data_IF_481321566220
#
_entry.id   IF_481321566220
#
_cell.length_a   1.000
_cell.length_b   1.000
_cell.length_c   1.000
_cell.angle_alpha   90.00
_cell.angle_beta   90.00
_cell.angle_gamma   90.00
#
_symmetry.space_group_name_H-M   'P 1'
#
loop_
_entity.id
_entity.type
_entity.pdbx_description
1 polymer ?
#
# COMPACT_ATOMS: atom_id res chain seq x y z
N UNK A 1 8.69 17.50 11.20
CA UNK A 1 7.89 16.59 10.58
C UNK A 1 8.34 15.51 9.40
N UNK A 2 8.47 14.35 9.56
CA UNK A 2 8.37 13.22 8.44
C UNK A 2 7.26 13.49 7.65
N UNK A 3 7.51 13.17 6.87
CA UNK A 3 6.13 13.60 5.57
C UNK A 3 5.73 11.47 5.53
N UNK A 4 4.22 11.23 5.69
CA UNK A 4 3.72 10.46 5.78
C UNK A 4 3.30 9.86 3.50
N UNK A 5 3.92 9.34 3.34
CA UNK A 5 3.61 9.06 1.79
C UNK A 5 2.80 7.87 1.45
N UNK A 6 1.18 7.67 0.93
CA UNK A 6 0.62 6.68 0.87
C UNK A 6 -0.14 6.50 -0.50
N UNK A 7 -0.35 5.33 -0.79
CA UNK A 7 -0.74 4.71 -1.96
C UNK A 7 -2.03 4.80 -2.25
N UNK A 8 -2.09 5.04 -3.65
CA UNK A 8 -3.72 4.91 -4.49
C UNK A 8 -3.08 4.34 -5.79
N UNK A 9 -4.30 3.29 -5.72
CA UNK A 9 -5.13 3.07 -6.74
C UNK A 9 -5.99 3.37 -7.65
N UNK A 10 -6.95 4.18 -6.98
CA UNK A 10 -7.73 4.34 -7.50
C UNK A 10 -8.58 5.77 -6.72
N UNK A 11 -9.47 6.26 -6.78
CA UNK A 11 -9.94 7.54 -5.91
C UNK A 11 -10.57 7.19 -4.92
N UNK A 12 -11.11 6.21 -4.47
CA UNK A 12 -11.70 5.65 -3.19
C UNK A 12 -10.42 5.66 -1.92
N UNK A 13 -9.18 4.85 -3.15
CA UNK A 13 -8.00 4.98 -2.19
C UNK A 13 -7.09 6.02 -2.20
N UNK A 14 -7.22 7.34 -2.80
CA UNK A 14 -6.87 8.26 -2.70
C UNK A 14 -7.36 9.37 -1.60
N UNK A 15 -8.88 9.11 -1.80
CA UNK A 15 -9.76 10.07 -0.49
C UNK A 15 -9.25 8.81 0.84
N UNK A 16 -9.12 7.64 0.93
CA UNK A 16 -8.80 6.86 2.38
C UNK A 16 -7.78 7.75 2.57
N UNK A 17 -6.55 7.44 1.96
CA UNK A 17 -5.20 8.40 2.45
C UNK A 17 -5.39 9.53 2.55
N UNK A 18 -5.94 10.80 2.19
CA UNK A 18 -6.19 11.47 2.18
C UNK A 18 -7.16 12.11 3.87
N UNK A 19 -7.95 11.60 3.85
CA UNK A 19 -8.98 11.78 5.11
C UNK A 19 -8.37 11.25 6.24
N UNK A 20 -7.18 9.81 6.16
CA UNK A 20 -6.59 9.80 7.39
C UNK A 20 -4.85 10.00 7.28
N UNK A 21 -4.61 11.34 7.09
CA UNK A 21 -3.70 12.58 7.44
C UNK A 21 -2.45 12.10 6.65
N UNK A 22 -2.56 11.33 4.88
CA UNK A 22 -1.22 11.23 4.14
C UNK A 22 -1.14 12.98 4.28
N UNK A 23 0.16 12.86 4.36
CA UNK A 23 0.77 14.30 3.92
C UNK A 23 1.16 14.13 2.21
N UNK A 24 1.47 12.90 1.42
CA UNK A 24 1.53 12.92 0.17
C UNK A 24 0.92 11.60 -0.21
N UNK A 25 0.54 11.32 -1.52
CA UNK A 25 0.24 10.34 -2.07
C UNK A 25 0.83 9.78 -3.44
N UNK A 26 1.35 9.00 -3.59
CA UNK A 26 1.81 8.52 -5.15
C UNK A 26 0.55 7.44 -5.76
N UNK A 27 0.50 8.04 -7.21
CA UNK A 27 -0.30 7.10 -8.38
C UNK A 27 0.93 6.24 -9.16
N UNK A 28 -0.08 5.80 -9.81
CA UNK A 28 0.69 4.99 -10.96
C UNK A 28 -0.92 5.51 -12.41
N UNK A 29 -0.29 5.65 -13.38
CA UNK A 29 -0.53 5.93 -14.58
C UNK A 29 -0.49 4.22 -15.24
N UNK A 30 -1.71 4.28 -16.28
CA UNK A 30 -1.93 3.16 -16.86
C UNK A 30 -0.71 2.52 -16.99
N UNK A 31 0.49 3.20 -17.85
CA UNK A 31 1.63 2.43 -18.08
C UNK A 31 2.39 2.50 -17.35
N UNK A 32 3.63 2.36 -17.42
CA UNK A 32 4.99 2.70 -17.32
C UNK A 32 5.31 2.54 -15.53
N UNK A 33 4.42 1.85 -14.72
CA UNK A 33 4.48 1.66 -13.24
C UNK A 33 4.72 0.04 -12.73
N UNK A 34 5.36 -0.15 -11.94
CA UNK A 34 5.37 -1.57 -11.33
C UNK A 34 4.25 -1.80 -10.86
N UNK A 35 3.23 -1.86 -11.01
CA UNK A 35 1.28 -2.20 -11.13
C UNK A 35 0.76 -2.01 -12.00
N UNK A 36 1.06 -2.54 -13.13
CA UNK A 36 -0.35 -2.28 -14.09
C UNK A 36 -1.10 -3.07 -13.93
N UNK A 37 -1.28 -4.47 -13.46
CA UNK A 37 -2.26 -5.04 -13.03
C UNK A 37 -3.06 -4.69 -12.39
N UNK A 38 -3.07 -3.24 -11.35
CA UNK A 38 -3.89 -2.46 -10.32
C UNK A 38 -4.29 -1.25 -11.07
N UNK A 39 -5.68 -1.32 -10.50
CA UNK A 39 -6.61 0.06 -11.01
C UNK A 39 -5.31 1.56 -11.23
N UNK A 40 -5.37 2.16 -11.98
CA UNK A 40 -4.20 2.98 -12.60
C UNK A 40 -5.47 4.40 -12.70
N UNK A 41 -4.65 5.55 -12.97
CA UNK A 41 -5.16 6.90 -13.30
C UNK A 41 -4.74 7.10 -14.83
N UNK A 42 -5.88 7.56 -15.68
CA UNK A 42 -4.84 8.52 -16.35
C UNK A 42 -4.41 9.44 -16.05
N UNK A 43 -4.23 10.62 -17.16
CA UNK A 43 -3.26 11.50 -17.26
C UNK A 43 -4.73 12.50 -17.01
N UNK A 44 -5.37 11.99 -17.62
CA UNK A 44 -7.30 13.33 -17.17
C UNK A 44 -6.91 13.19 -15.65
N UNK A 45 -6.72 12.15 -14.94
CA UNK A 45 -7.16 12.19 -13.64
C UNK A 45 -6.24 12.85 -12.60
N UNK A 46 -5.20 13.18 -13.49
CA UNK A 46 -4.56 13.91 -12.29
C UNK A 46 -5.34 15.36 -11.80
N UNK A 47 -5.28 15.71 -12.86
CA UNK A 47 -6.08 17.13 -12.44
C UNK A 47 -7.31 16.82 -11.23
N UNK A 48 -8.01 15.87 -11.07
CA UNK A 48 -8.84 15.60 -9.87
C UNK A 48 -8.66 15.14 -8.70
N UNK A 49 -7.34 14.03 -9.06
CA UNK A 49 -6.35 13.71 -7.92
C UNK A 49 -5.31 15.09 -6.94
N UNK A 50 -4.85 15.96 -8.02
CA UNK A 50 -4.07 16.76 -7.60
C UNK A 50 -5.12 17.96 -6.45
N UNK A 51 -6.32 18.34 -7.10
CA UNK A 51 -7.38 18.57 -6.57
C UNK A 51 -7.41 18.13 -5.20
N UNK A 52 -7.83 17.35 -4.76
CA UNK A 52 -7.55 16.46 -4.20
C UNK A 52 -6.64 16.57 -3.36
N UNK A 53 -5.45 16.01 -3.54
CA UNK A 53 -4.73 16.87 -2.54
C UNK A 53 -4.59 18.04 -1.75
N UNK A 54 -4.69 18.94 -2.63
CA UNK A 54 -4.11 20.26 -2.55
C UNK A 54 -5.50 20.90 -1.52
N UNK A 55 -6.91 20.02 -1.27
CA UNK A 55 -8.04 19.85 -0.51
C UNK A 55 -7.43 19.37 1.40
N UNK A 56 -6.85 19.07 1.29
CA UNK A 56 -6.04 18.35 2.38
C UNK A 56 -4.63 19.19 2.46
N UNK A 57 -3.86 19.93 1.84
CA UNK A 57 -2.48 20.25 1.58
C UNK A 57 -1.56 19.00 1.54
N UNK A 58 -1.56 17.84 0.15
CA UNK A 58 -0.81 17.01 0.36
C UNK A 58 -0.56 17.01 -0.83
N UNK A 59 0.59 16.30 -1.25
CA UNK A 59 1.36 16.33 -2.77
C UNK A 59 0.94 15.24 -2.99
N UNK A 60 1.44 15.25 -4.55
CA UNK A 60 0.85 13.95 -5.51
C UNK A 60 1.66 13.95 -6.00
N UNK A 61 2.35 12.78 -6.20
CA UNK A 61 3.36 11.88 -7.43
C UNK A 61 2.76 10.84 -8.06
N UNK A 62 3.66 11.12 -9.29
CA UNK A 62 3.07 10.06 -10.21
C UNK A 62 4.50 9.21 -10.28
N UNK A 63 4.07 7.80 -10.33
CA UNK A 63 5.10 6.79 -10.67
C UNK A 63 5.42 6.74 -12.04
N UNK A 64 6.75 6.44 -12.56
CA UNK A 64 7.10 5.68 -13.73
C UNK A 64 8.49 5.31 -13.81
N UNK A 65 8.36 3.83 -13.40
CA UNK A 65 9.34 3.29 -12.31
C UNK A 65 9.92 1.75 -12.74
N UNK A 66 9.31 1.45 -13.39
CA UNK A 66 9.65 0.00 -15.06
C UNK A 66 10.69 0.23 -15.71
N UNK A 67 11.03 -0.61 -15.58
CA UNK A 67 12.45 -0.69 -16.86
C UNK A 67 11.55 -0.19 -18.39
N UNK A 68 12.48 0.73 -18.93
CA UNK A 68 12.13 1.74 -19.68
C UNK A 68 13.01 1.17 -21.16
N UNK A 69 12.28 1.61 -22.23
CA UNK A 69 13.07 1.44 -23.89
C UNK A 69 12.62 2.69 -24.66
N UNK A 70 13.33 2.96 -25.18
CA UNK A 70 13.40 4.17 -25.87
C UNK A 70 11.99 4.40 -26.36
N UNK A 71 10.90 3.80 -27.43
CA UNK A 71 9.53 4.35 -27.23
C UNK A 71 8.41 4.43 -25.56
N UNK A 72 9.06 4.21 -24.74
CA UNK A 72 8.14 4.07 -24.04
C UNK A 72 8.90 5.82 -22.83
N UNK A 73 10.48 6.25 -22.91
CA UNK A 73 10.94 7.22 -22.58
C UNK A 73 10.22 8.60 -23.59
N UNK A 74 9.82 8.12 -25.04
CA UNK A 74 9.10 9.55 -26.01
C UNK A 74 7.63 9.64 -25.56
N UNK A 75 7.27 8.16 -25.01
CA UNK A 75 6.10 8.62 -24.75
C UNK A 75 5.73 9.55 -23.28
N UNK A 76 6.69 9.38 -22.59
CA UNK A 76 6.61 9.67 -21.18
C UNK A 76 7.39 11.16 -21.38
N UNK A 77 8.07 11.57 -22.04
CA UNK A 77 8.54 12.77 -22.48
C UNK A 77 7.49 13.60 -23.01
N UNK A 78 6.40 12.99 -23.61
CA UNK A 78 5.22 14.01 -24.59
C UNK A 78 3.97 13.89 -23.37
N UNK A 79 4.12 12.96 -22.07
CA UNK A 79 3.21 13.39 -20.88
C UNK A 79 3.79 14.33 -20.00
N UNK A 80 4.87 14.32 -19.56
CA UNK A 80 5.58 15.22 -18.53
C UNK A 80 5.08 16.42 -18.47
N UNK A 81 4.56 16.88 -19.44
CA UNK A 81 4.31 18.98 -19.59
C UNK A 81 3.32 18.62 -19.37
N UNK A 82 1.78 17.58 -19.53
CA UNK A 82 0.42 17.49 -19.44
C UNK A 82 0.44 17.16 -17.99
N UNK A 83 1.56 16.42 -17.35
CA UNK A 83 1.54 15.83 -15.67
C UNK A 83 1.75 16.42 -15.07
N UNK A 84 2.39 17.51 -15.44
CA UNK A 84 2.79 18.96 -14.77
C UNK A 84 1.22 20.23 -14.78
N UNK A 85 0.82 20.56 -16.03
CA UNK A 85 -0.15 21.21 -15.69
C UNK A 85 -1.19 20.21 -14.68
N UNK A 86 -1.09 19.39 -14.75
CA UNK A 86 -2.25 18.68 -14.72
C UNK A 86 -2.22 18.74 -13.02
N UNK A 87 -1.31 19.12 -11.95
CA UNK A 87 -0.85 19.65 -11.10
C UNK A 87 0.38 19.01 -10.02
N UNK A 88 1.16 17.95 -10.83
CA UNK A 88 1.67 16.91 -9.93
C UNK A 88 2.47 17.79 -9.61
N UNK A 89 3.01 17.22 -8.47
CA UNK A 89 4.30 17.53 -7.43
C UNK A 89 5.71 17.27 -8.08
N UNK A 90 6.07 15.65 -8.55
CA UNK A 90 6.80 14.89 -8.96
C UNK A 90 6.46 13.60 -10.02
N UNK A 91 7.44 12.85 -10.02
CA UNK A 91 8.00 11.81 -10.39
C UNK A 91 8.72 11.18 -9.69
N UNK A 92 7.96 9.66 -9.66
CA UNK A 92 8.90 8.70 -9.07
C UNK A 92 9.26 7.79 -10.02
N UNK A 93 11.02 7.63 -9.88
CA UNK A 93 11.40 7.55 -11.09
C UNK A 93 12.16 6.38 -10.99
N UNK A 94 12.86 5.28 -12.19
CA UNK A 94 13.93 4.07 -11.80
C UNK A 94 14.86 4.61 -12.88
N UNK A 95 14.81 5.02 -14.28
CA UNK A 95 15.47 5.40 -15.22
C UNK A 95 16.25 6.66 -14.96
N UNK A 96 17.75 6.98 -15.05
CA UNK A 96 18.48 7.93 -14.58
C UNK A 96 18.13 9.09 -16.34
N UNK A 97 17.48 8.16 -17.48
CA UNK A 97 17.32 9.12 -18.71
C UNK A 97 16.36 9.78 -18.32
N UNK A 98 15.40 9.92 -17.62
CA UNK A 98 13.91 10.54 -16.69
C UNK A 98 14.36 12.25 -15.89
N UNK A 99 15.99 11.96 -15.30
CA UNK A 99 15.88 12.90 -14.63
C UNK A 99 15.46 14.21 -15.26
N UNK A 100 16.63 14.78 -15.87
CA UNK A 100 16.55 16.29 -17.13
C UNK A 100 15.24 16.32 -17.55
N UNK A 101 14.52 15.30 -17.67
CA UNK A 101 13.44 15.40 -18.76
C UNK A 101 12.17 16.12 -17.49
N UNK A 102 12.10 15.04 -16.44
CA UNK A 102 11.17 15.43 -15.24
C UNK A 102 11.90 16.75 -14.84
N UNK A 103 13.07 17.63 -14.31
CA UNK A 103 13.63 18.77 -14.26
C UNK A 103 13.37 19.82 -15.06
N UNK A 104 13.47 19.65 -16.19
CA UNK A 104 13.25 20.68 -17.42
C UNK A 104 11.43 20.99 -17.39
N UNK A 105 10.87 19.92 -16.61
CA UNK A 105 9.35 20.11 -16.66
C UNK A 105 9.04 20.38 -15.31
N UNK A 106 9.55 21.74 -14.27
CA UNK A 106 9.89 21.42 -12.69
C UNK A 106 8.63 20.68 -12.10
N UNK A 107 9.10 19.33 -12.70
CA UNK A 107 8.69 17.99 -11.56
C UNK A 107 9.51 17.57 -10.77
N UNK A 108 9.40 17.61 -9.19
CA UNK A 108 10.55 16.99 -8.68
C UNK A 108 10.50 15.40 -9.03
N UNK A 109 12.23 15.06 -8.74
CA UNK A 109 12.82 13.57 -9.32
C UNK A 109 12.83 13.26 -8.10
N UNK A 110 12.51 11.83 -7.85
CA UNK A 110 12.23 10.92 -6.60
C UNK A 110 12.71 9.61 -7.09
N UNK A 111 14.46 9.33 -6.78
CA UNK A 111 14.75 7.83 -7.59
C UNK A 111 14.04 7.01 -6.24
N UNK A 112 13.35 5.90 -7.34
CA UNK A 112 12.51 5.04 -6.89
C UNK A 112 13.09 3.72 -6.34
N UNK A 113 12.80 3.15 -5.33
CA UNK A 113 13.61 1.89 -4.45
C UNK A 113 13.72 1.25 -5.70
N UNK A 114 13.55 0.78 -7.13
CA UNK A 114 14.09 -0.20 -8.12
C UNK A 114 15.61 0.29 -8.49
N UNK A 115 16.02 1.32 -8.38
CA UNK A 115 17.56 1.49 -8.21
C UNK A 115 18.26 1.03 -7.16
N UNK A 116 17.69 0.49 -6.25
CA UNK A 116 18.35 -0.30 -5.14
C UNK A 116 19.11 0.65 -4.42
N UNK A 117 19.10 2.21 -4.12
CA UNK A 117 20.05 2.71 -3.27
C UNK A 117 20.39 2.03 -1.92
N UNK A 118 21.90 2.21 -1.50
CA UNK A 118 22.29 1.39 -0.57
C UNK A 118 23.30 2.08 0.25
N UNK A 119 23.72 3.17 -0.01
CA UNK A 119 24.90 4.04 0.35
C UNK A 119 25.02 5.71 0.12
N UNK A 120 25.37 6.38 0.68
CA UNK A 120 25.72 7.57 0.80
C UNK A 120 26.39 8.24 -0.95
N UNK A 121 27.29 7.27 -0.99
CA UNK A 121 27.88 7.53 -1.75
C UNK A 121 26.84 8.03 -3.51
N UNK A 122 26.05 6.26 -3.57
CA UNK A 122 25.07 6.69 -4.35
C UNK A 122 24.12 7.77 -4.18
N UNK A 123 23.46 7.91 -3.28
CA UNK A 123 22.83 9.39 -2.70
C UNK A 123 23.03 10.35 -3.51
N UNK A 124 24.92 11.41 -2.87
CA UNK A 124 25.46 11.97 -3.35
C UNK A 124 25.55 12.33 -4.86
N UNK A 125 25.85 11.05 -5.58
CA UNK A 125 25.69 11.50 -7.10
C UNK A 125 24.32 11.72 -7.54
N UNK A 126 23.20 10.82 -6.93
CA UNK A 126 22.23 11.52 -7.36
C UNK A 126 21.67 12.98 -7.39
N UNK A 127 21.83 13.19 -6.09
CA UNK A 127 21.90 14.48 -5.80
C UNK A 127 22.05 15.77 -6.84
N UNK A 128 23.93 15.42 -7.36
CA UNK A 128 24.39 15.42 -8.34
C UNK A 128 23.74 16.01 -9.42
N UNK A 129 22.46 15.00 -9.72
CA UNK A 129 21.93 15.06 -10.85
C UNK A 129 20.46 15.83 -10.63
N UNK A 130 20.47 16.44 -9.75
CA UNK A 130 19.41 17.13 -9.63
C UNK A 130 18.11 16.13 -8.79
N UNK A 131 18.26 15.05 -8.60
CA UNK A 131 17.00 14.01 -7.83
C UNK A 131 17.49 15.13 -6.44
N UNK A 132 15.45 14.73 -5.78
CA UNK A 132 15.18 15.67 -4.10
C UNK A 132 15.12 14.42 -3.62
N UNK A 133 15.11 13.67 -4.14
CA UNK A 133 14.84 12.44 -2.98
C UNK A 133 15.04 10.97 -3.65
N UNK A 134 15.18 10.04 -2.50
CA UNK A 134 15.60 8.53 -3.02
C UNK A 134 15.07 7.71 -2.18
N UNK A 135 13.93 6.67 -2.46
CA UNK A 135 13.79 5.53 -1.71
C UNK A 135 14.34 4.12 -1.62
N UNK A 136 14.74 4.16 -0.62
CA UNK A 136 16.05 3.26 -0.18
C UNK A 136 15.72 1.75 -0.43
N UNK A 137 16.92 1.37 -0.37
CA UNK A 137 16.37 -0.04 -0.59
C UNK A 137 15.98 -0.96 0.62
N UNK A 138 15.04 -2.33 0.43
CA UNK A 138 14.58 -2.69 1.41
C UNK A 138 15.54 -3.40 2.31
N UNK A 139 16.69 -3.67 1.87
CA UNK A 139 17.57 -4.83 2.01
C UNK A 139 18.54 -3.75 3.56
N UNK A 140 18.60 -2.85 3.73
CA UNK A 140 19.28 -1.93 4.40
C UNK A 140 18.48 -2.40 6.20
N UNK A 141 19.57 -2.46 7.02
CA UNK A 141 19.24 -2.77 8.48
C UNK A 141 19.08 -0.54 8.76
N UNK A 142 18.65 -0.62 10.21
CA UNK A 142 18.30 0.80 10.61
C UNK A 142 19.63 1.32 10.79
N UNK A 143 20.52 0.86 11.33
CA UNK A 143 21.90 1.19 11.77
C UNK A 143 22.62 0.99 10.44
N UNK A 144 22.72 0.68 9.39
CA UNK A 144 23.67 1.04 7.98
C UNK A 144 22.48 2.97 7.64
N UNK A 145 21.52 2.93 7.63
CA UNK A 145 20.48 4.06 7.28
C UNK A 145 21.20 5.00 8.70
N UNK A 146 20.78 4.74 9.58
CA UNK A 146 21.56 5.99 10.96
C UNK A 146 23.09 6.36 10.06
N UNK A 147 23.72 5.31 9.83
CA UNK A 147 25.18 5.70 9.19
C UNK A 147 25.26 6.69 8.25
N UNK A 148 24.54 6.41 7.07
CA UNK A 148 24.28 6.80 5.55
C UNK A 148 23.58 8.44 6.30
N UNK A 149 22.16 8.25 6.83
CA UNK A 149 22.00 9.92 6.89
C UNK A 149 22.95 10.64 7.54
N UNK A 150 23.79 9.85 8.75
CA UNK A 150 24.05 10.84 9.52
C UNK A 150 25.76 11.76 8.73
N UNK A 151 26.34 10.33 7.38
CA UNK A 151 27.43 10.68 6.40
C UNK A 151 26.64 11.91 5.78
N UNK A 152 25.57 11.69 5.03
CA UNK A 152 24.99 12.98 4.97
C UNK A 152 24.78 13.99 5.14
N UNK A 153 24.50 14.58 6.45
CA UNK A 153 24.19 15.43 7.03
C UNK A 153 25.88 16.55 6.70
N UNK A 154 26.70 15.67 7.78
CA UNK A 154 28.22 15.88 7.56
C UNK A 154 28.92 16.38 6.81
N UNK A 155 28.52 15.93 5.25
CA UNK A 155 29.00 16.13 4.27
C UNK A 155 28.08 17.37 3.43
N UNK A 156 26.89 17.86 4.03
CA UNK A 156 26.24 19.33 4.09
C UNK A 156 25.04 18.84 2.21
N UNK A 157 24.92 17.37 2.38
CA UNK A 157 24.34 17.35 1.36
C UNK A 157 22.14 17.84 1.94
N UNK A 158 21.74 17.71 0.67
CA UNK A 158 20.32 17.94 1.32
C UNK A 158 18.93 16.99 0.29
N UNK A 159 19.91 15.82 -0.03
CA UNK A 159 18.65 15.00 -0.87
C UNK A 159 18.37 14.47 0.14
N UNK A 160 16.92 14.44 0.63
CA UNK A 160 16.02 13.25 1.15
C UNK A 160 16.39 12.17 1.00
N UNK A 161 15.96 11.29 2.10
CA UNK A 161 15.80 10.10 2.27
C UNK A 161 14.23 9.62 2.49
N UNK A 162 13.77 8.18 1.63
CA UNK A 162 12.75 7.61 1.87
C UNK A 162 12.82 6.07 1.74
N UNK A 163 12.17 5.74 3.07
CA UNK A 163 11.65 4.50 3.33
C UNK A 163 10.49 3.39 3.23
N UNK A 164 10.36 2.68 3.01
CA UNK A 164 9.09 2.25 3.49
C UNK A 164 9.00 1.26 4.83
N UNK A 165 7.93 1.81 5.30
CA UNK A 165 7.68 1.43 7.03
C UNK A 165 6.27 0.02 7.07
N UNK A 166 5.85 0.02 5.84
CA UNK A 166 4.56 -1.14 6.48
C UNK A 166 4.33 -1.78 4.23
N UNK A 167 3.50 -3.00 4.24
CA UNK A 167 3.30 -3.54 3.11
C UNK A 167 4.19 -5.08 2.82
N UNK A 168 4.02 -5.27 1.37
CA UNK A 168 4.67 -6.24 0.79
C UNK A 168 5.61 -5.88 1.00
N UNK A 169 6.60 -7.23 0.92
CA UNK A 169 8.15 -7.18 0.59
C UNK A 169 8.30 -8.32 -0.29
N UNK A 170 9.02 -7.82 -1.12
CA UNK A 170 9.41 -9.11 -2.51
C UNK A 170 10.20 -10.21 -1.68
N UNK A 171 10.18 -11.36 -2.50
CA UNK A 171 11.44 -12.24 -2.36
C UNK A 171 12.74 -11.75 -3.10
N UNK A 172 12.52 -10.81 -3.88
CA UNK A 172 13.97 -10.71 -4.81
C UNK A 172 14.03 -9.46 -4.72
N UNK A 173 15.40 -8.68 -4.90
CA UNK A 173 15.56 -6.94 -4.69
C UNK A 173 14.26 -6.69 -5.72
N UNK A 174 14.18 -5.03 -5.37
CA UNK A 174 12.85 -4.78 -5.88
C UNK A 174 12.67 -4.40 -7.42
N UNK A 175 12.48 -4.85 -8.13
CA UNK A 175 12.70 -4.43 -9.80
C UNK A 175 13.17 -5.35 -10.45
N UNK A 176 14.49 -6.12 -9.32
CA UNK A 176 15.21 -7.20 -10.42
C UNK A 176 14.62 -8.75 -10.06
N UNK A 177 13.44 -9.38 -10.80
CA UNK A 177 12.78 -10.22 -10.64
C UNK A 177 12.11 -11.06 -12.00
N UNK A 178 13.09 -12.65 -12.25
CA UNK A 178 12.55 -13.13 -13.59
C UNK A 178 11.95 -14.26 -13.11
N UNK A 179 11.33 -14.15 -11.90
CA UNK A 179 9.93 -15.70 -11.74
C UNK A 179 8.99 -15.77 -12.25
N UNK A 180 8.27 -14.67 -12.46
CA UNK A 180 7.16 -14.22 -12.96
C UNK A 180 7.14 -14.32 -14.84
N UNK A 181 8.46 -13.93 -15.14
CA UNK A 181 8.33 -14.23 -16.06
C UNK A 181 8.70 -15.44 -17.20
N UNK A 182 9.62 -16.25 -16.44
CA UNK A 182 9.85 -17.55 -16.52
C UNK A 182 9.15 -18.51 -16.74
N UNK A 183 8.07 -18.44 -15.78
CA UNK A 183 7.22 -19.21 -15.42
C UNK A 183 5.65 -18.74 -16.57
N UNK A 184 6.02 -17.38 -16.32
CA UNK A 184 4.51 -16.96 -17.46
C UNK A 184 4.86 -16.62 -18.72
N UNK A 185 5.65 -15.55 -19.16
CA UNK A 185 5.93 -14.50 -19.76
C UNK A 185 5.86 -13.38 -19.36
N UNK A 186 5.24 -13.31 -17.99
CA UNK A 186 4.92 -11.74 -17.74
C UNK A 186 5.56 -11.67 -16.69
N UNK A 187 6.37 -9.87 -17.12
CA UNK A 187 7.47 -9.44 -16.59
C UNK A 187 7.31 -8.75 -15.36
N UNK A 188 7.77 -9.04 -14.39
CA UNK A 188 7.90 -8.28 -12.73
C UNK A 188 8.37 -6.76 -12.91
N UNK A 189 9.43 -6.97 -13.40
CA UNK A 189 10.56 -5.75 -13.99
C UNK A 189 9.57 -4.18 -15.10
N UNK A 190 9.05 -5.37 -15.58
CA UNK A 190 8.09 -4.01 -16.78
C UNK A 190 6.68 -4.00 -16.14
N UNK A 191 6.86 -4.21 -14.24
CA UNK A 191 5.27 -3.79 -13.78
C UNK A 191 4.10 -5.10 -13.99
N UNK A 192 4.60 -6.14 -14.33
CA UNK A 192 3.47 -7.49 -14.91
C UNK A 192 3.97 -8.59 -14.29
N UNK A 193 3.96 -8.48 -13.03
CA UNK A 193 4.26 -9.27 -11.88
C UNK A 193 2.63 -10.56 -11.46
N UNK A 194 2.65 -11.39 -11.22
CA UNK A 194 1.47 -11.96 -11.69
C UNK A 194 2.10 -12.75 -10.12
N UNK A 195 2.63 -12.34 -9.25
CA UNK A 195 3.92 -12.87 -7.97
C UNK A 195 3.53 -14.30 -7.52
N UNK A 196 4.10 -15.09 -8.39
CA UNK A 196 4.37 -16.93 -8.14
C UNK A 196 4.93 -16.59 -7.22
N UNK A 197 5.70 -15.91 -6.27
CA UNK A 197 6.66 -16.21 -5.21
C UNK A 197 5.13 -16.36 -4.08
N UNK A 198 3.92 -15.77 -4.07
CA UNK A 198 2.72 -15.68 -3.12
C UNK A 198 2.09 -16.92 -3.63
N UNK A 199 2.10 -18.13 -4.08
CA UNK A 199 1.34 -19.16 -4.64
C UNK A 199 2.24 -20.25 -3.43
N UNK A 200 0.84 -21.00 -3.09
CA UNK A 200 1.68 -22.68 -2.67
C UNK A 200 2.35 -23.36 -3.92
N UNK A 201 3.74 -23.59 -3.65
CA UNK A 201 4.34 -24.98 -4.41
C UNK A 201 4.49 -26.16 -3.98
N UNK A 202 4.46 -27.42 -4.55
CA UNK A 202 4.50 -28.47 -4.22
C UNK A 202 5.88 -29.13 -3.92
N UNK A 203 6.97 -29.56 -3.21
CA UNK A 203 7.86 -30.12 -3.24
C UNK A 203 8.03 -31.74 -3.54
N UNK A 204 8.24 -31.98 -4.21
CA UNK A 204 8.54 -33.79 -4.50
C UNK A 204 10.20 -34.02 -4.31
N UNK A 205 10.32 -34.79 -3.94
CA UNK A 205 11.87 -35.60 -2.88
C UNK A 205 11.54 -37.02 -3.69
N UNK A 206 12.76 -36.75 -5.03
CA UNK A 206 12.38 -38.21 -5.37
C UNK A 206 14.23 -39.40 -4.81
N UNK A 207 14.12 -40.00 -4.16
CA UNK A 207 15.49 -40.64 -4.05
C UNK A 207 15.57 -41.43 -5.42
N UNK A 208 16.62 -40.47 -5.82
CA UNK A 208 17.56 -41.18 -7.07
C UNK A 208 18.82 -41.77 -6.55
N UNK A 209 19.15 -43.41 -6.45
CA UNK A 209 20.11 -43.36 -5.94
C UNK A 209 21.48 -42.70 -6.68
N UNK A 210 21.67 -41.76 -6.38
CA UNK A 210 23.21 -40.81 -6.74
C UNK A 210 22.58 -39.08 -6.78
N UNK A 211 22.16 -38.85 -6.71
CA UNK A 211 21.85 -37.26 -6.56
C UNK A 211 20.09 -37.47 -5.95
N UNK A 212 20.04 -36.36 -5.18
CA UNK A 212 18.63 -35.74 -4.31
C UNK A 212 17.95 -34.89 -5.41
N UNK A 213 16.89 -35.54 -6.44
CA UNK A 213 16.35 -34.57 -6.82
C UNK A 213 15.34 -34.03 -6.24
N UNK A 214 15.28 -32.81 -6.08
CA UNK A 214 14.03 -31.54 -5.61
C UNK A 214 13.23 -31.24 -7.06
N UNK A 215 12.06 -31.55 -7.11
CA UNK A 215 11.04 -31.49 -8.06
C UNK A 215 10.20 -30.36 -7.34
N UNK A 216 10.21 -28.64 -8.56
CA UNK A 216 9.02 -27.95 -7.92
C UNK A 216 8.07 -27.83 -8.94
N UNK A 217 6.57 -27.46 -8.35
CA UNK A 217 5.91 -27.65 -8.96
C UNK A 217 4.41 -26.43 -8.49
N UNK A 218 3.90 -25.64 -9.06
CA UNK A 218 2.89 -24.62 -8.74
C UNK A 218 1.73 -25.59 -8.26
N UNK A 219 1.36 -25.39 -7.01
CA UNK A 219 0.11 -25.85 -6.36
C UNK A 219 -0.86 -25.62 -7.42
N UNK A 220 -1.98 -26.65 -7.98
CA UNK A 220 -2.99 -26.01 -8.53
C UNK A 220 -4.90 -26.16 -7.88
N UNK A 221 -4.01 -26.41 -6.19
CA UNK A 221 -5.64 -27.02 -5.62
C UNK A 221 -5.34 -25.86 -4.69
N UNK A 222 -6.68 -25.83 -4.53
CA UNK A 222 -6.93 -24.28 -3.47
C UNK A 222 -7.08 -24.53 -2.01
N UNK A 223 -7.74 -25.65 -1.65
CA UNK A 223 -7.75 -26.86 -0.93
C UNK A 223 -6.52 -26.82 0.44
N UNK A 224 -6.32 -25.82 1.26
CA UNK A 224 -4.98 -25.90 2.39
C UNK A 224 -5.22 -27.22 3.43
N UNK A 225 -3.91 -27.90 3.18
CA UNK A 225 -3.92 -28.80 4.31
C UNK A 225 -2.25 -28.90 4.28
N UNK A 226 -1.44 -28.20 5.27
CA UNK A 226 -0.84 -29.05 5.57
C UNK A 226 -0.58 -30.59 6.36
N UNK A 227 -0.18 -31.54 5.22
CA UNK A 227 -0.53 -32.81 5.04
C UNK A 227 0.96 -33.17 4.96
N UNK A 228 1.21 -33.72 6.02
CA UNK A 228 2.24 -34.80 6.00
C UNK A 228 2.12 -35.77 5.17
N UNK A 229 2.33 -35.57 3.77
CA UNK A 229 1.64 -36.43 2.70
C UNK A 229 2.29 -37.90 3.06
N UNK A 230 2.16 -38.90 2.66
CA UNK A 230 2.91 -40.52 2.85
C UNK A 230 4.16 -40.62 1.87
N UNK A 231 4.17 -40.28 0.43
CA UNK A 231 4.92 -39.61 -0.79
C UNK A 231 5.76 -38.71 -0.68
N UNK A 232 7.18 -38.22 0.51
CA UNK A 232 7.66 -37.16 -0.05
C UNK A 232 7.22 -36.10 -0.46
N UNK A 233 5.94 -35.88 -0.21
CA UNK A 233 5.47 -34.50 -1.11
C UNK A 233 5.29 -33.36 0.14
N UNK A 234 5.54 -32.49 0.11
CA UNK A 234 5.75 -30.99 0.96
C UNK A 234 5.10 -29.93 -0.07
N UNK A 235 3.63 -29.12 0.41
CA UNK A 235 3.45 -27.90 -0.08
C UNK A 235 3.72 -27.04 0.93
N UNK A 236 3.86 -25.87 0.46
CA UNK A 236 4.03 -24.84 1.51
C UNK A 236 4.43 -23.53 0.68
N UNK A 237 4.32 -22.40 0.81
CA UNK A 237 4.59 -20.71 0.22
C UNK A 237 5.95 -20.43 0.65
N UNK A 238 7.04 -21.29 0.70
CA UNK A 238 7.84 -20.87 1.31
C UNK A 238 8.64 -19.57 0.10
N UNK A 239 8.23 -19.31 -0.43
CA UNK A 239 8.51 -17.96 -1.68
C UNK A 239 8.15 -17.21 -0.95
N UNK A 240 6.82 -16.72 -0.01
CA UNK A 240 6.05 -15.41 0.38
C UNK A 240 6.85 -15.42 1.63
N UNK A 241 7.36 -13.77 1.57
CA UNK A 241 7.70 -13.45 2.52
C UNK A 241 6.55 -12.66 3.61
N UNK A 242 6.73 -12.37 4.68
CA UNK A 242 5.62 -12.13 5.70
C UNK A 242 5.64 -10.39 5.03
N UNK A 243 4.17 -9.63 5.27
CA UNK A 243 4.47 -8.10 5.23
C UNK A 243 5.03 -7.18 6.05
N UNK A 244 5.95 -6.23 5.61
CA UNK A 244 6.71 -5.67 7.22
C UNK A 244 5.69 -4.95 7.51
N UNK A 245 6.09 -4.63 9.01
CA UNK A 245 5.38 -3.59 9.70
C UNK A 245 5.96 -3.30 10.52
N UNK A 246 6.00 -1.47 10.52
CA UNK A 246 7.38 -1.10 11.24
C UNK A 246 6.70 -0.14 12.32
N UNK A 247 5.52 -0.30 12.92
CA UNK A 247 4.41 0.52 13.78
C UNK A 247 5.44 0.70 15.18
N UNK A 248 5.42 -0.88 15.56
CA UNK A 248 6.42 -0.26 17.08
C UNK A 248 7.32 0.80 17.08
N UNK A 249 8.41 0.83 15.64
CA UNK A 249 9.50 1.14 16.07
C UNK A 249 9.62 2.97 14.77
N UNK A 250 8.63 3.36 15.32
CA UNK A 250 8.35 4.79 14.86
C UNK A 250 9.10 5.83 15.39
N UNK A 251 9.59 5.82 16.85
CA UNK A 251 10.79 6.67 17.54
C UNK A 251 11.96 6.46 16.52
N UNK A 252 12.37 4.88 16.51
CA UNK A 252 13.91 4.54 16.42
C UNK A 252 14.11 5.34 14.30
N UNK A 253 12.55 5.28 14.06
CA UNK A 253 13.34 5.61 12.33
C UNK A 253 13.04 6.90 12.44
N UNK A 254 11.64 8.09 13.05
CA UNK A 254 12.19 9.32 13.23
C UNK A 254 13.16 9.94 13.98
N UNK A 255 13.94 9.07 14.73
CA UNK A 255 15.44 9.43 15.23
C UNK A 255 16.30 9.41 13.99
N UNK A 256 16.14 8.24 13.23
CA UNK A 256 17.31 8.28 12.37
C UNK A 256 17.38 8.96 11.42
N UNK A 257 16.45 10.23 12.01
CA UNK A 257 16.42 11.68 10.87
C UNK A 257 15.90 11.02 8.93
N UNK A 258 14.75 10.07 8.75
CA UNK A 258 14.55 9.65 7.64
C UNK A 258 13.62 11.11 7.29
N UNK A 259 13.99 11.32 6.11
CA UNK A 259 12.43 12.09 6.03
C UNK A 259 11.23 12.00 5.03
N UNK A 260 11.34 10.77 5.06
CA UNK A 260 9.84 10.18 4.31
C UNK A 260 9.61 9.07 4.74
N UNK A 261 8.51 8.77 4.71
CA UNK A 261 7.79 6.90 5.18
C UNK A 261 6.45 6.42 3.95
N UNK A 262 7.09 5.62 3.59
CA UNK A 262 6.34 5.25 2.56
C UNK A 262 5.53 3.55 2.84
N UNK A 263 4.30 4.05 2.70
CA UNK A 263 3.40 2.69 2.73
C UNK A 263 3.53 2.36 1.44
N UNK A 264 3.06 0.79 1.38
CA UNK A 264 3.32 0.16 -0.19
C UNK A 264 1.67 -0.47 0.15
N UNK A 265 0.91 -0.42 -1.47
CA UNK A 265 -0.28 -1.08 -1.26
C UNK A 265 -1.26 0.06 -2.34
N UNK A 266 -0.52 0.37 -3.63
CA UNK A 266 -1.30 0.94 -4.98
C UNK A 266 -2.66 -0.21 -5.38
N UNK A 267 -1.93 -1.91 -4.98
CA UNK A 267 -2.85 -2.85 -5.31
C UNK A 267 -3.77 -3.31 -4.20
N UNK A 268 -3.84 -2.62 -2.87
CA UNK A 268 -4.83 -3.36 -1.85
C UNK A 268 -5.89 -2.49 -2.02
N UNK A 269 -7.05 -3.11 -1.41
CA UNK A 269 -8.52 -2.28 -1.07
C UNK A 269 -7.89 -0.85 -0.26
N UNK A 270 -9.18 0.05 -0.20
CA UNK A 270 -9.15 1.49 0.13
C UNK A 270 -8.98 1.37 1.84
N UNK A 271 -9.88 0.27 2.21
CA UNK A 271 -9.94 -0.10 3.91
C UNK A 271 -8.40 -0.28 4.36
N UNK A 272 -7.51 -1.15 3.54
CA UNK A 272 -5.99 -1.52 3.98
C UNK A 272 -5.52 0.29 4.15
N UNK A 273 -5.85 1.13 2.89
CA UNK A 273 -5.11 2.50 2.67
C UNK A 273 -5.47 3.14 4.25
N UNK A 274 -6.71 3.00 4.29
CA UNK A 274 -7.62 4.21 5.58
C UNK A 274 -6.99 3.66 6.76
N UNK A 275 -6.71 2.44 6.98
CA UNK A 275 -6.65 1.80 7.99
C UNK A 275 -4.54 1.92 8.58
N UNK A 276 -4.04 1.54 7.49
CA UNK A 276 -2.43 2.33 7.58
C UNK A 276 -2.34 3.30 7.73
N UNK A 277 -3.12 4.47 6.83
CA UNK A 277 -2.34 5.64 7.08
C UNK A 277 -3.00 6.46 8.30
N UNK A 278 -4.59 6.28 8.88
CA UNK A 278 -4.20 6.55 10.16
C UNK A 278 -3.41 5.90 10.81
N UNK A 279 -3.44 4.74 11.27
CA UNK A 279 -2.42 4.07 12.50
C UNK A 279 -1.58 4.77 12.04
N UNK A 280 -0.40 4.60 11.26
CA UNK A 280 0.78 5.34 11.18
C UNK A 280 0.80 6.46 11.53
N UNK A 281 -0.05 7.77 11.11
CA UNK A 281 -0.40 8.92 11.17
C UNK A 281 -0.48 9.31 12.79
N UNK A 282 -1.37 8.49 13.53
CA UNK A 282 -1.59 8.20 14.88
C UNK A 282 -0.11 8.22 15.73
N UNK A 283 0.70 7.62 15.45
CA UNK A 283 1.88 7.13 15.83
C UNK A 283 2.96 8.14 16.11
N UNK A 284 3.09 8.67 14.64
CA UNK A 284 3.97 9.32 14.23
C UNK A 284 3.49 10.96 15.19
N UNK A 285 2.39 11.44 15.40
CA UNK A 285 1.86 12.77 15.37
C UNK A 285 1.99 12.28 17.03
N UNK A 286 1.55 11.38 17.63
CA UNK A 286 1.63 11.04 19.05
C UNK A 286 3.42 11.35 19.48
N UNK A 287 4.27 10.56 18.67
CA UNK A 287 6.18 10.38 19.00
C UNK A 287 6.41 12.22 18.84
N UNK A 288 6.18 12.99 17.48
CA UNK A 288 6.33 14.04 17.45
C UNK A 288 5.75 15.45 18.61
N UNK A 289 5.10 15.13 19.05
CA UNK A 289 4.03 16.11 20.01
C UNK A 289 4.73 15.92 21.14
N UNK A 290 4.78 14.40 21.95
CA UNK A 290 5.50 14.35 22.91
C UNK A 290 6.41 12.81 23.01
N UNK A 291 7.72 13.39 22.69
CA UNK A 291 8.56 12.13 22.79
C UNK A 291 9.21 11.87 24.23
N UNK A 292 8.93 12.21 25.15
CA UNK A 292 9.68 12.22 26.29
C UNK A 292 8.44 10.57 26.77
N UNK A 293 7.12 11.09 26.94
CA UNK A 293 6.21 10.24 27.40
C UNK A 293 5.68 9.50 26.20
N UNK A 294 6.36 9.20 24.90
CA UNK A 294 5.75 8.17 24.22
C UNK A 294 5.21 6.69 24.67
N UNK A 295 4.15 6.31 24.09
CA UNK A 295 4.01 4.92 24.66
C UNK A 295 3.35 3.83 23.49
N UNK A 296 4.06 3.08 23.01
CA UNK A 296 3.34 2.01 21.46
C UNK A 296 1.76 1.61 21.83
N UNK A 297 1.19 2.14 21.26
CA UNK A 297 -0.63 1.36 21.56
C UNK A 297 -0.78 0.09 20.69
N UNK A 298 -1.16 -0.87 21.19
CA UNK A 298 -0.90 -2.59 20.84
C UNK A 298 -1.88 -2.70 19.92
N UNK A 299 -2.53 -1.53 19.97
CA UNK A 299 -4.39 -1.47 19.61
C UNK A 299 -3.94 -1.15 18.35
N UNK A 300 -2.44 -0.47 17.56
CA UNK A 300 -2.34 -0.02 16.36
C UNK A 300 -2.35 -1.42 15.59
N UNK A 301 -1.52 -2.79 16.04
CA UNK A 301 -1.70 -3.54 15.24
C UNK A 301 -2.38 -4.83 15.05
N UNK A 302 -3.04 -4.52 16.23
CA UNK A 302 -4.38 -5.08 16.28
C UNK A 302 -5.31 -4.51 14.96
N UNK A 303 -5.47 -3.27 14.76
CA UNK A 303 -6.17 -2.51 13.47
C UNK A 303 -5.53 -2.98 12.47
N UNK A 304 -4.05 -2.98 12.35
CA UNK A 304 -3.45 -3.34 10.96
C UNK A 304 -3.78 -4.59 10.51
N UNK A 305 -3.57 -5.61 11.31
CA UNK A 305 -4.52 -7.58 11.54
C UNK A 305 -5.98 -7.42 11.12
N UNK A 306 -6.90 -6.43 11.23
CA UNK A 306 -8.12 -6.12 10.36
C UNK A 306 -8.04 -6.32 8.80
N UNK A 307 -7.00 -5.97 8.33
CA UNK A 307 -7.25 -5.52 6.67
C UNK A 307 -6.10 -6.55 6.35
N UNK A 308 -6.03 -6.85 4.71
CA UNK A 308 -5.17 -7.45 4.24
C UNK A 308 -4.18 -7.69 4.91
N UNK A 309 -3.57 -9.21 5.01
CA UNK A 309 -1.78 -9.17 6.01
C UNK A 309 -1.54 -10.40 5.55
N UNK A 310 -0.26 -10.82 5.38
CA UNK A 310 0.23 -12.04 5.40
C UNK A 310 1.07 -12.45 6.81
N UNK A 311 0.70 -11.99 8.06
CA UNK A 311 1.74 -11.68 8.80
C UNK A 311 2.40 -10.77 9.11
N UNK A 312 3.31 -10.21 10.02
CA UNK A 312 3.60 -9.00 10.10
C UNK A 312 4.94 -9.39 10.59
N UNK A 313 6.64 -9.03 10.10
CA UNK A 313 8.22 -8.38 10.57
C UNK A 313 8.72 -7.47 9.88
N UNK A 314 9.53 -6.94 10.60
CA UNK A 314 10.46 -6.15 10.48
C UNK A 314 11.47 -5.78 8.81
N UNK A 315 10.95 -6.74 8.42
CA UNK A 315 11.70 -6.76 7.17
C UNK A 315 13.58 -6.75 7.97
N UNK A 316 14.37 -6.29 6.71
CA UNK A 316 15.70 -6.31 7.40
C UNK A 316 16.05 -5.09 7.91
N UNK A 317 15.21 -4.23 8.90
CA UNK A 317 15.37 -3.20 9.49
C UNK A 317 16.29 -3.40 10.67
N UNK A 318 15.67 -4.52 11.98
CA UNK A 318 16.54 -5.09 12.22
C UNK A 318 16.76 -6.69 12.86
N UNK A 319 16.54 -7.56 11.91
CA UNK A 319 17.36 -8.39 11.09
C UNK A 319 16.69 -9.53 10.28
N UNK A 320 17.14 -10.20 9.95
CA UNK A 320 17.04 -10.98 8.25
C UNK A 320 15.70 -11.69 8.89
N UNK A 321 14.35 -11.45 7.47
CA UNK A 321 13.27 -12.23 7.66
C UNK A 321 13.46 -13.45 7.60
N UNK A 322 13.24 -14.40 8.04
CA UNK A 322 13.15 -15.55 7.51
C UNK A 322 11.90 -16.84 7.15
N UNK A 323 10.89 -15.90 7.97
CA UNK A 323 9.44 -16.49 8.05
C UNK A 323 8.98 -15.98 6.86
N UNK A 324 8.30 -17.50 6.55
CA UNK A 324 7.05 -17.25 5.08
C UNK A 324 5.61 -17.49 5.59
N UNK A 325 4.96 -16.71 4.80
CA UNK A 325 3.63 -16.59 5.24
C UNK A 325 2.83 -17.57 4.01
N UNK A 326 1.34 -17.87 4.60
CA UNK A 326 0.82 -18.60 3.28
C UNK A 326 -0.17 -17.90 2.60
N UNK A 327 -0.87 -17.14 3.23
CA UNK A 327 -2.02 -16.62 2.61
C UNK A 327 -2.39 -15.36 3.26
N UNK A 328 -3.65 -14.48 2.96
CA UNK A 328 -4.50 -13.45 3.45
C UNK A 328 -4.64 -13.94 5.26
N UNK A 329 -3.92 -13.18 6.61
CA UNK A 329 -4.52 -13.22 7.56
C UNK A 329 -5.26 -12.53 8.42
N UNK A 330 -5.78 -11.40 7.62
CA UNK A 330 -6.54 -10.53 7.89
C UNK A 330 -7.67 -11.34 8.41
N UNK A 331 -8.54 -10.67 9.81
CA UNK A 331 -9.45 -11.34 11.03
C UNK A 331 -10.84 -11.11 10.28
N UNK A 332 -10.68 -10.18 9.32
CA UNK A 332 -12.08 -10.31 8.73
C UNK A 332 -12.32 -9.91 7.58
N UNK A 333 -13.91 -10.48 6.81
CA UNK A 333 -13.76 -10.50 5.05
C UNK A 333 -15.20 -9.38 4.97
N UNK A 334 -14.97 -8.66 3.69
CA UNK A 334 -15.68 -7.97 3.69
C UNK A 334 -17.15 -8.62 2.83
N UNK A 335 -18.51 -8.73 2.97
CA UNK A 335 -19.95 -8.95 2.89
C UNK A 335 -20.19 -7.87 2.21
N UNK A 336 -20.31 -7.85 0.43
CA UNK A 336 -21.28 -6.80 -0.18
C UNK A 336 -22.14 -7.21 0.55
N UNK A 337 -23.42 -5.69 1.40
CA UNK A 337 -24.62 -5.76 1.67
C UNK A 337 -25.21 -4.66 1.50
N UNK A 338 -25.00 -3.91 0.49
CA UNK A 338 -25.95 -2.90 -0.14
C UNK A 338 -24.94 -1.51 -0.47
N UNK A 339 -25.77 -0.15 -0.77
CA UNK A 339 -25.22 1.18 -1.16
C UNK A 339 -25.90 2.05 -0.41
N UNK A 340 -25.58 3.31 -0.33
CA UNK A 340 -26.12 4.65 0.19
C UNK A 340 -26.97 5.01 -0.94
N UNK A 341 -28.29 5.61 -0.52
CA UNK A 341 -29.35 6.07 -1.45
C UNK A 341 -29.37 7.41 -1.27
N UNK A 342 -29.51 7.62 0.11
CA UNK A 342 -29.07 9.18 0.48
C UNK A 342 -28.98 9.20 1.75
N UNK A 343 -27.83 10.85 2.06
CA UNK A 343 -27.69 11.48 3.44
C UNK A 343 -28.33 12.72 3.54
N UNK A 344 -28.70 12.12 4.57
CA UNK A 344 -29.50 13.76 5.46
C UNK A 344 -28.78 14.34 6.42
N UNK A 345 -27.89 15.41 5.33
CA UNK A 345 -27.08 16.24 6.64
C UNK A 345 -26.94 16.74 7.67
N UNK A 346 -28.48 17.44 7.60
CA UNK A 346 -29.27 18.04 9.21
C UNK A 346 -29.08 17.34 10.08
N UNK A 347 -29.39 16.08 10.08
CA UNK A 347 -29.86 14.96 10.89
C UNK A 347 -28.66 13.66 11.12
N UNK A 348 -27.30 13.64 10.06
CA UNK A 348 -26.54 12.78 10.49
C UNK A 348 -27.36 11.31 9.96
N UNK A 349 -28.19 11.50 8.71
CA UNK A 349 -28.80 9.76 8.86
C UNK A 349 -28.75 9.14 7.39
N UNK A 350 -28.21 8.52 6.95
CA UNK A 350 -28.27 7.60 5.95
C UNK A 350 -28.96 6.89 5.84
N UNK A 351 -29.49 6.84 4.14
CA UNK A 351 -30.94 5.68 3.83
C UNK A 351 -29.82 4.82 2.69
N UNK A 352 -30.12 3.42 3.28
CA UNK A 352 -29.72 2.09 2.69
C UNK A 352 -29.86 1.46 2.23
N UNK A 353 -30.05 1.04 1.07
CA UNK A 353 -30.42 0.03 0.66
C UNK A 353 -30.08 -1.28 0.41
N UNK A 354 -30.20 -2.16 1.53
CA UNK A 354 -29.82 -3.46 1.67
C UNK A 354 -30.25 -4.64 1.18
N UNK A 355 -29.29 -5.58 0.42
CA UNK A 355 -29.65 -7.05 -0.38
C UNK A 355 -29.20 -7.92 0.66
N UNK A 356 -28.68 -7.61 1.96
CA UNK A 356 -28.28 -8.93 2.60
C UNK A 356 -28.84 -8.63 4.02
N UNK A 357 -29.13 -9.22 5.24
CA UNK A 357 -29.66 -8.93 6.57
C UNK A 357 -28.30 -7.82 7.46
N UNK A 358 -28.99 -6.77 8.39
CA UNK A 358 -27.96 -6.10 8.59
C UNK A 358 -29.01 -6.31 10.28
N UNK A 359 -27.81 -5.84 11.16
CA UNK A 359 -28.73 -5.53 12.65
C UNK A 359 -27.63 -4.55 13.76
N UNK A 360 -28.44 -4.69 14.72
CA UNK A 360 -27.88 -3.40 15.89
C UNK A 360 -26.84 -4.20 16.09
N UNK A 361 -25.41 -3.49 16.16
CA UNK A 361 -24.04 -4.21 16.63
C UNK A 361 -22.82 -4.45 15.21
N UNK A 362 -23.86 -4.75 14.28
CA UNK A 362 -22.97 -5.41 13.16
C UNK A 362 -22.03 -3.93 12.98
N UNK A 363 -20.81 -4.39 12.33
CA UNK A 363 -19.67 -3.39 12.03
C UNK A 363 -19.99 -3.34 10.26
N UNK A 364 -19.90 -2.53 10.14
CA UNK A 364 -20.24 -1.85 8.76
C UNK A 364 -18.70 -1.18 7.87
N UNK A 365 -18.57 -1.16 6.71
CA UNK A 365 -17.68 -0.62 6.08
C UNK A 365 -18.10 0.43 4.83
N UNK A 366 -18.13 1.76 4.80
CA UNK A 366 -18.87 2.64 3.62
C UNK A 366 -17.95 2.90 2.90
N UNK A 367 -17.89 2.84 1.50
CA UNK A 367 -16.63 3.17 0.30
C UNK A 367 -17.36 3.97 -0.77
N UNK A 368 -16.44 4.70 -0.91
CA UNK A 368 -17.01 6.02 -2.20
C UNK A 368 -15.42 6.63 -2.66
N UNK A 369 -15.81 7.34 -3.64
CA UNK A 369 -14.61 8.15 -4.59
C UNK A 369 -14.51 9.39 -3.32
N UNK A 370 -15.68 9.84 -2.74
CA UNK A 370 -15.16 11.11 -2.26
C UNK A 370 -15.41 10.31 -0.68
N UNK A 371 -15.82 9.92 -0.16
CA UNK A 371 -15.94 9.20 1.47
C UNK A 371 -15.02 8.30 1.46
N UNK A 372 -13.93 8.26 0.57
CA UNK A 372 -12.75 6.92 0.78
C UNK A 372 -13.61 5.84 1.64
N UNK A 373 -12.76 5.29 2.48
CA UNK A 373 -13.14 3.97 3.70
C UNK A 373 -13.31 4.23 4.72
N UNK A 374 -14.91 4.07 5.43
CA UNK A 374 -15.17 4.51 6.68
C UNK A 374 -15.80 3.45 7.35
N UNK A 375 -15.57 3.29 8.46
CA UNK A 375 -15.69 2.01 9.37
C UNK A 375 -17.15 1.91 10.55
N UNK A 376 -17.92 1.84 10.72
CA UNK A 376 -19.04 2.29 11.52
C UNK A 376 -19.63 1.17 12.31
N UNK A 377 -19.88 1.22 13.49
CA UNK A 377 -20.68 0.26 14.02
C UNK A 377 -22.05 0.50 14.24
N UNK A 378 -23.42 -0.24 14.03
CA UNK A 378 -24.38 0.49 13.50
C UNK A 378 -24.59 0.62 15.31
N UNK A 379 -25.31 1.65 15.77
CA UNK A 379 -26.01 1.60 17.20
C UNK A 379 -27.36 2.21 17.22
N UNK A 380 -28.06 2.65 15.87
CA UNK A 380 -29.53 2.77 15.79
C UNK A 380 -29.78 2.70 13.94
N UNK A 381 -30.59 1.96 13.80
CA UNK A 381 -31.79 1.28 12.42
C UNK A 381 -33.23 1.87 12.70
N UNK A 382 -33.60 2.57 11.61
CA UNK A 382 -34.76 2.53 11.46
C UNK A 382 -35.73 2.37 10.17
N UNK A 383 -36.86 1.49 10.15
CA UNK A 383 -37.55 1.63 9.00
C UNK A 383 -39.18 2.70 9.20
N UNK A 384 -39.28 3.23 8.13
CA UNK A 384 -40.65 4.03 7.89
C UNK A 384 -40.69 5.10 9.33
N UNK A 385 -39.36 5.65 10.09
CA UNK A 385 -39.37 6.36 11.25
C UNK A 385 -39.55 5.38 12.15
N UNK A 386 -39.42 4.00 12.33
CA UNK A 386 -39.54 3.15 13.35
C UNK A 386 -38.40 2.48 13.71
N UNK A 387 -38.00 2.28 15.03
CA UNK A 387 -36.99 1.37 15.31
C UNK A 387 -36.87 0.30 15.67
N UNK A 388 -35.84 0.22 14.71
CA UNK A 388 -35.78 -2.01 14.45
C UNK A 388 -34.36 -2.14 15.32
N UNK A 389 -34.28 -3.65 15.60
CA UNK A 389 -32.88 -4.32 15.94
C UNK A 389 -32.64 -4.95 14.60
N UNK A 390 -33.46 -5.37 13.74
CA UNK A 390 -32.84 -6.02 12.40
C UNK A 390 -33.69 -5.95 11.20
N UNK A 391 -32.77 -5.58 10.27
CA UNK A 391 -33.20 -4.65 9.27
C UNK A 391 -33.26 -6.03 8.08
N UNK A 392 -34.28 -6.80 7.00
CA UNK A 392 -33.89 -8.01 5.81
C UNK A 392 -33.85 -7.49 4.64
N UNK A 393 -33.12 -8.32 4.44
CA UNK A 393 -32.56 -8.05 2.89
C UNK A 393 -33.78 -7.59 1.85
N UNK A 394 -33.56 -6.42 0.99
CA UNK A 394 -34.53 -5.71 0.08
C UNK A 394 -34.53 -4.69 1.11
N UNK A 395 -34.52 -4.33 1.80
CA UNK A 395 -35.48 -3.08 2.94
C UNK A 395 -34.27 -1.94 2.42
N UNK A 396 -35.01 -0.55 2.74
CA UNK A 396 -34.79 0.34 2.83
C UNK A 396 -34.27 1.02 4.30
N UNK A 397 -33.02 1.07 4.94
CA UNK A 397 -32.65 1.39 6.57
C UNK A 397 -32.23 2.23 6.47
N UNK A 398 -32.80 3.28 7.22
CA UNK A 398 -31.92 4.82 8.13
C UNK A 398 -30.83 4.53 9.10
N UNK A 399 -29.63 4.99 8.95
CA UNK A 399 -28.87 4.59 10.12
C UNK A 399 -28.20 6.18 10.60
N UNK A 400 -28.18 6.31 11.77
CA UNK A 400 -26.79 7.20 12.21
C UNK A 400 -25.79 7.16 12.00
N UNK A 401 -25.15 7.96 11.35
CA UNK A 401 -23.76 8.19 11.07
C UNK A 401 -23.37 9.49 10.70
N UNK A 402 -21.86 10.11 11.29
CA UNK A 402 -21.56 11.51 11.55
C UNK A 402 -20.82 12.00 10.16
N UNK A 403 -20.40 11.00 9.42
CA UNK A 403 -19.77 11.12 8.29
C UNK A 403 -20.64 11.16 7.17
N UNK A 404 -19.85 12.50 6.31
CA UNK A 404 -20.95 12.36 5.38
C UNK A 404 -20.47 11.56 3.64
N UNK A 405 -21.45 10.96 3.52
CA UNK A 405 -21.81 9.74 2.45
C UNK A 405 -22.16 10.52 1.39
N UNK A 406 -22.10 9.44 0.11
CA UNK A 406 -22.89 9.80 -0.62
C UNK A 406 -23.41 9.31 -1.27
N UNK A 407 -24.42 9.12 -2.25
CA UNK A 407 -25.54 8.37 -3.17
C UNK A 407 -24.40 7.63 -3.66
N UNK A 408 -25.05 6.63 -3.87
CA UNK A 408 -24.13 5.31 -4.52
C UNK A 408 -23.04 4.89 -3.99
N UNK A 409 -22.34 5.47 -2.40
CA UNK A 409 -21.49 4.46 -1.70
C UNK A 409 -21.46 3.11 -1.65
N UNK A 410 -20.66 2.53 -1.43
CA UNK A 410 -21.16 1.02 -1.31
C UNK A 410 -20.49 0.68 0.40
N UNK A 411 -21.44 -0.22 0.65
CA UNK A 411 -21.70 -0.75 1.71
C UNK A 411 -21.33 -2.59 2.21
N UNK A 412 -20.45 -2.84 2.89
CA UNK A 412 -20.01 -3.85 3.35
C UNK A 412 -20.47 -4.03 4.60
N UNK A 413 -20.47 -5.45 4.73
CA UNK A 413 -20.51 -5.68 6.25
C UNK A 413 -19.61 -6.84 6.76
N UNK A 414 -18.50 -5.90 8.06
CA UNK A 414 -17.32 -6.96 8.35
C UNK A 414 -18.06 -8.51 8.81
N UNK A 415 -17.52 -9.43 8.76
CA UNK A 415 -17.66 -10.43 9.63
C UNK A 415 -16.42 -11.40 9.63
N UNK A 416 -16.37 -12.14 10.86
CA UNK A 416 -14.86 -12.89 11.19
C UNK A 416 -14.70 -13.65 9.78
N UNK A 417 -13.00 -13.98 9.91
CA UNK A 417 -12.80 -14.73 8.78
C UNK A 417 -12.86 -16.39 9.64
N UNK A 418 -13.95 -17.30 8.99
CA UNK A 418 -13.32 -18.95 9.74
C UNK A 418 -12.01 -19.00 9.38
#
# INVERSE_FOLDING_TARGET
MVELLAPAGNFISLASALKNGADAVYIGLEESNMRINASNFSVEDIREASRMCRDYNAKLYVCANTIMKDRDIERLEKQLPLIKQNGADGIILSDIALIDMVLENDLEAHMSVQENTTNSYALKALEKLGVKRAILSRELSLDEIKKMISKLKSDGSKIQTEVFIHGAMCMAISGRCFLSYGLYGRSANCGDCLQPCRKEWTLHFEESGKDDVINLAESKDESFIISQAYDNTYRTNFFSPKDMALIEHIPELIDAGIDSFKIEGRARSPDYVATAVRVYRQAIDRYENDRENYEYDPQWMEELEKVFNRGFDTGFYFDVPYETSESNQSRYVKKDIGKVVNYYNRIKVAELKIWDDLRLGDEIMIQGPTTGSITHVIDSMQIDGKAIEKAEKGSNVAIAIDEKLRESDFVYKLVPRE
#
